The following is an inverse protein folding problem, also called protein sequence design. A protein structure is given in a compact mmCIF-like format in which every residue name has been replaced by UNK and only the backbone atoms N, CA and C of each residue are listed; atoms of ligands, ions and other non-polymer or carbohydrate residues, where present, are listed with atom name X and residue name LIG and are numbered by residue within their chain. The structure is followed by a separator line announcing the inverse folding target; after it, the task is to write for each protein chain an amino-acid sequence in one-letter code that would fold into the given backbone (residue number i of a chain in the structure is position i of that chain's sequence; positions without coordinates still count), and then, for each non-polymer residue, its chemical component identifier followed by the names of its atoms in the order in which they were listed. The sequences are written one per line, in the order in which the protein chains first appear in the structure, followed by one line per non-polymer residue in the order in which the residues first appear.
data_IF_248271656829
#
_entry.id   IF_248271656829
#
_cell.length_a   1.000
_cell.length_b   1.000
_cell.length_c   1.000
_cell.angle_alpha   90.00
_cell.angle_beta   90.00
_cell.angle_gamma   90.00
#
_symmetry.space_group_name_H-M   'P 1'
#
loop_
_entity.id
_entity.type
_entity.pdbx_description
1 polymer ?
#
# COMPACT_ATOMS: atom_id res chain seq x y z
N UNK A 1 -2.82 11.05 10.45
CA UNK A 1 -2.12 9.56 9.56
C UNK A 1 -1.89 10.48 8.59
N UNK A 2 -2.71 11.32 7.85
CA UNK A 2 -2.35 11.75 6.21
C UNK A 2 -0.86 12.59 6.77
N UNK A 3 -0.54 13.10 7.92
CA UNK A 3 0.46 14.39 8.59
C UNK A 3 1.54 13.28 8.88
N UNK A 4 1.43 11.81 9.33
CA UNK A 4 2.50 10.98 9.94
C UNK A 4 3.30 10.37 8.07
N UNK A 5 2.00 10.28 7.29
CA UNK A 5 2.56 9.44 6.33
C UNK A 5 3.18 10.36 5.25
N UNK A 6 3.25 11.77 5.41
CA UNK A 6 3.21 12.65 4.77
C UNK A 6 4.59 13.06 5.45
N UNK A 7 4.79 13.07 6.72
CA UNK A 7 6.46 13.20 7.67
C UNK A 7 7.19 12.12 7.03
N UNK A 8 6.47 10.51 6.85
CA UNK A 8 7.96 9.68 6.67
C UNK A 8 7.97 9.33 5.12
N UNK A 9 6.70 10.25 4.60
CA UNK A 9 7.59 10.14 2.95
C UNK A 9 8.46 11.39 2.73
N UNK A 10 8.75 12.48 3.75
CA UNK A 10 9.52 13.10 3.71
C UNK A 10 10.94 12.94 4.26
N UNK A 11 10.70 12.42 5.30
CA UNK A 11 12.25 11.74 5.79
C UNK A 11 12.98 10.67 5.01
N UNK A 12 12.12 9.76 4.13
CA UNK A 12 12.81 9.03 3.05
C UNK A 12 13.34 10.09 1.63
N UNK A 13 12.48 11.21 2.13
CA UNK A 13 12.81 12.04 0.07
C UNK A 13 14.32 12.48 1.13
N UNK A 14 14.14 12.94 2.40
CA UNK A 14 15.58 13.93 2.50
C UNK A 14 16.60 12.38 2.69
N UNK A 15 16.61 11.63 3.32
CA UNK A 15 17.67 10.63 3.77
C UNK A 15 18.72 10.42 2.50
N UNK A 16 18.17 10.23 1.39
CA UNK A 16 18.48 9.54 0.30
C UNK A 16 18.02 10.23 -1.26
N UNK A 17 18.65 10.73 -1.90
CA UNK A 17 18.19 11.36 -3.47
C UNK A 17 17.26 9.81 -4.06
N UNK A 18 16.21 9.83 -4.59
CA UNK A 18 15.42 9.33 -5.11
C UNK A 18 16.64 8.84 -6.82
N UNK A 19 17.19 7.61 -6.83
CA UNK A 19 17.52 6.99 -7.72
C UNK A 19 16.74 6.90 -8.72
N UNK A 20 15.20 6.94 -8.77
CA UNK A 20 14.41 6.79 -9.78
C UNK A 20 13.27 7.72 -9.29
N UNK A 21 12.45 8.14 -10.26
CA UNK A 21 11.04 8.75 -10.69
C UNK A 21 10.82 8.34 -11.55
N UNK A 22 9.62 7.47 -11.47
CA UNK A 22 8.66 7.03 -12.46
C UNK A 22 7.27 8.12 -12.64
N UNK A 23 7.01 7.96 -13.51
CA UNK A 23 5.71 8.90 -14.17
C UNK A 23 4.91 8.46 -15.13
N UNK A 24 3.42 7.64 -14.29
CA UNK A 24 2.37 7.09 -15.38
C UNK A 24 1.20 7.39 -15.32
N UNK A 25 0.97 7.43 -16.44
CA UNK A 25 -0.92 7.33 -16.28
C UNK A 25 -2.03 6.90 -17.19
N UNK A 26 -3.11 6.23 -17.02
CA UNK A 26 -3.65 5.80 -17.33
C UNK A 26 -5.58 6.70 -17.72
N UNK A 27 -5.10 6.76 -19.07
CA UNK A 27 -6.69 7.03 -18.98
C UNK A 27 -8.20 6.32 -19.64
N UNK A 28 -8.85 6.01 -19.10
CA UNK A 28 -9.97 5.43 -19.14
C UNK A 28 -10.98 6.03 -20.28
N UNK A 29 -11.92 6.29 -21.32
CA UNK A 29 -13.10 6.60 -21.86
C UNK A 29 -14.19 5.32 -22.01
N UNK A 30 -15.13 5.99 -21.73
CA UNK A 30 -16.45 4.83 -21.80
C UNK A 30 -17.39 5.72 -22.23
N UNK A 31 -18.17 5.11 -23.32
CA UNK A 31 -19.30 5.55 -23.95
C UNK A 31 -20.63 4.75 -23.42
N UNK A 32 -21.89 4.38 -22.94
CA UNK A 32 -22.25 3.66 -22.64
C UNK A 32 -23.20 3.77 -24.15
N UNK A 33 -24.34 2.78 -23.90
CA UNK A 33 -25.44 2.66 -24.96
C UNK A 33 -26.72 3.51 -25.02
N UNK A 34 -26.57 4.52 -23.49
CA UNK A 34 -27.31 5.80 -23.90
C UNK A 34 -26.54 7.00 -24.29
N UNK A 35 -24.90 6.92 -24.74
CA UNK A 35 -24.59 7.92 -25.76
C UNK A 35 -23.97 8.80 -24.20
N UNK A 36 -24.24 8.11 -22.87
CA UNK A 36 -22.87 8.90 -21.79
C UNK A 36 -21.77 8.64 -22.03
N UNK A 37 -21.15 9.48 -21.92
CA UNK A 37 -19.38 9.40 -22.14
C UNK A 37 -18.92 9.64 -20.41
N UNK A 38 -18.08 8.66 -20.53
CA UNK A 38 -17.59 9.14 -18.74
C UNK A 38 -16.23 8.56 -18.84
N UNK A 39 -15.41 9.70 -17.99
CA UNK A 39 -13.37 9.52 -18.49
C UNK A 39 -13.16 9.31 -17.31
N UNK A 40 -12.12 8.43 -16.73
CA UNK A 40 -11.19 8.39 -15.48
C UNK A 40 -9.52 8.67 -16.30
N UNK A 41 -9.15 9.72 -15.51
CA UNK A 41 -8.03 9.56 -15.37
C UNK A 41 -6.74 9.66 -14.27
N UNK A 42 -6.15 8.34 -14.11
CA UNK A 42 -5.26 8.05 -13.24
C UNK A 42 -3.94 8.12 -13.02
N UNK A 43 -3.34 9.05 -12.40
CA UNK A 43 -1.99 9.53 -12.18
C UNK A 43 -0.74 8.44 -11.27
N UNK A 44 -0.33 7.82 -11.47
CA UNK A 44 0.84 7.39 -10.34
C UNK A 44 2.29 7.91 -10.71
N UNK A 45 2.82 8.23 -9.29
CA UNK A 45 4.18 9.07 -9.43
C UNK A 45 4.64 7.64 -8.17
N UNK A 46 5.86 7.33 -9.10
CA UNK A 46 6.50 6.37 -7.66
C UNK A 46 8.19 7.03 -7.75
N UNK A 47 8.45 7.22 -6.38
CA UNK A 47 9.81 7.77 -6.04
C UNK A 47 10.73 6.42 -5.60
N UNK A 48 11.67 6.05 -6.12
CA UNK A 48 12.28 4.68 -5.71
C UNK A 48 13.45 5.08 -5.38
N UNK A 49 14.02 4.55 -4.25
CA UNK A 49 15.74 5.08 -3.54
C UNK A 49 15.72 3.31 -3.22
N UNK A 50 17.68 3.10 -2.77
CA UNK A 50 17.70 1.93 -2.22
C UNK A 50 17.32 1.36 -0.64
N UNK A 51 16.47 2.33 -0.05
CA UNK A 51 16.23 2.53 1.49
C UNK A 51 14.07 1.93 0.97
N UNK A 52 13.95 2.09 -0.03
CA UNK A 52 12.45 2.06 -0.25
C UNK A 52 11.93 2.83 -1.28
N UNK A 53 10.20 2.97 -1.45
CA UNK A 53 9.49 3.29 -2.59
C UNK A 53 8.79 4.39 -1.78
N UNK A 54 8.02 5.44 -2.47
CA UNK A 54 6.83 6.26 -2.30
C UNK A 54 6.06 5.99 -3.62
N UNK A 55 4.93 5.56 -3.43
CA UNK A 55 3.58 5.25 -4.69
C UNK A 55 2.61 6.89 -3.99
N UNK A 56 2.28 7.64 -5.06
CA UNK A 56 1.29 8.35 -4.87
C UNK A 56 0.34 8.18 -6.50
N UNK A 57 -0.55 8.26 -5.94
CA UNK A 57 -1.64 8.10 -6.80
C UNK A 57 -2.54 9.11 -7.13
N UNK A 58 -2.91 10.16 -7.97
CA UNK A 58 -3.76 11.14 -8.68
C UNK A 58 -4.56 10.82 -8.95
N UNK A 59 -5.92 11.23 -8.97
CA UNK A 59 -7.23 10.95 -9.62
C UNK A 59 -7.75 11.71 -10.67
N UNK A 60 -8.77 11.75 -11.44
CA UNK A 60 -8.73 12.65 -12.70
C UNK A 60 -8.98 14.50 -12.60
N UNK A 61 -9.11 14.72 -11.10
CA UNK A 61 -8.67 16.48 -10.73
C UNK A 61 -7.33 16.40 -9.77
N UNK A 62 -6.81 15.68 -9.85
CA UNK A 62 -4.84 15.41 -9.28
C UNK A 62 -5.13 15.71 -7.99
N UNK A 63 -6.25 15.49 -7.40
CA UNK A 63 -6.22 15.19 -5.67
C UNK A 63 -5.50 14.05 -5.84
N UNK A 64 -5.46 13.63 -4.42
CA UNK A 64 -4.57 12.17 -3.51
C UNK A 64 -5.47 11.71 -3.16
N UNK A 65 -5.81 10.13 -4.68
CA UNK A 65 -6.28 9.06 -4.16
C UNK A 65 -5.82 8.01 -2.90
N UNK A 66 -4.71 7.73 -3.88
CA UNK A 66 -4.04 6.46 -2.45
C UNK A 66 -2.63 7.20 -2.45
N UNK A 67 -1.85 7.19 -1.37
CA UNK A 67 -0.03 7.19 -1.15
C UNK A 67 0.47 6.22 0.27
N UNK A 68 1.46 5.74 -0.55
CA UNK A 68 1.93 4.38 0.74
C UNK A 68 3.45 4.51 0.41
N UNK A 69 3.83 4.15 1.40
CA UNK A 69 5.35 4.00 1.31
C UNK A 69 5.88 2.65 1.85
N UNK A 70 7.01 1.95 0.97
CA UNK A 70 6.92 0.78 0.92
C UNK A 70 8.58 0.75 1.12
N UNK A 71 9.02 -0.44 1.99
CA UNK A 71 10.50 -0.27 2.40
C UNK A 71 10.83 -1.82 2.91
N UNK A 72 12.12 -2.43 2.89
CA UNK A 72 12.55 -3.29 3.37
C UNK A 72 13.67 -3.30 4.23
N UNK A 73 14.07 -3.57 5.41
CA UNK A 73 14.88 -3.58 6.82
C UNK A 73 15.05 -4.93 7.34
N UNK A 74 16.00 -5.71 6.76
CA UNK A 74 16.37 -7.09 8.02
C UNK A 74 15.85 -7.95 7.20
N UNK A 75 15.46 -7.96 5.88
CA UNK A 75 14.38 -8.60 5.41
C UNK A 75 12.84 -8.39 5.59
N UNK A 76 12.43 -7.50 6.36
CA UNK A 76 11.33 -7.84 6.51
C UNK A 76 10.49 -6.52 5.79
N UNK A 77 9.70 -6.46 4.84
CA UNK A 77 9.11 -5.90 4.39
C UNK A 77 7.78 -5.05 5.23
N UNK A 78 7.74 -3.85 5.19
CA UNK A 78 7.11 -2.44 5.44
C UNK A 78 6.11 -1.73 4.41
N UNK A 79 4.92 -1.90 4.72
CA UNK A 79 4.03 -0.92 3.74
C UNK A 79 3.10 0.07 5.29
N UNK A 80 3.16 1.13 4.83
CA UNK A 80 2.72 2.09 5.34
C UNK A 80 1.96 3.08 4.30
N UNK A 81 0.58 3.13 4.42
CA UNK A 81 -0.38 4.42 3.55
C UNK A 81 -1.57 3.87 3.65
N UNK A 82 -2.47 5.06 3.00
CA UNK A 82 -3.96 5.03 2.37
C UNK A 82 -4.03 4.12 1.16
N UNK A 83 -4.61 3.29 1.11
CA UNK A 83 -5.33 2.86 -0.21
C UNK A 83 -6.61 2.65 -0.02
N UNK A 84 -7.28 2.73 -1.57
CA UNK A 84 -8.84 3.36 -1.34
C UNK A 84 -9.39 3.64 -0.05
N UNK A 85 -9.12 4.64 0.88
CA UNK A 85 -9.78 5.29 1.87
C UNK A 85 -9.25 4.67 3.22
N UNK A 86 -8.33 3.74 2.77
CA UNK A 86 -7.87 2.77 4.21
C UNK A 86 -6.01 3.28 4.65
N UNK A 87 -6.08 3.45 5.46
CA UNK A 87 -5.01 3.70 6.16
C UNK A 87 -4.73 2.41 6.84
N UNK A 88 -3.02 2.05 6.49
CA UNK A 88 -3.27 1.03 7.29
C UNK A 88 -1.61 0.88 7.53
N UNK A 89 -0.85 -0.01 8.27
CA UNK A 89 0.46 -0.60 8.32
C UNK A 89 0.17 -1.89 8.49
N UNK A 90 1.40 -2.68 7.31
CA UNK A 90 1.54 -3.85 7.38
C UNK A 90 3.09 -4.03 7.38
N UNK A 91 3.57 -5.07 7.91
CA UNK A 91 4.76 -5.62 7.70
C UNK A 91 4.79 -7.40 7.06
N UNK A 92 5.65 -8.26 6.60
CA UNK A 92 5.93 -9.38 6.13
C UNK A 92 7.07 -9.57 6.07
N UNK A 93 8.07 -10.76 6.17
CA UNK A 93 8.68 -11.47 5.63
C UNK A 93 8.60 -12.88 5.40
N UNK A 94 9.54 -13.39 4.52
CA UNK A 94 9.53 -14.72 3.97
C UNK A 94 10.57 -15.41 4.88
N UNK A 95 10.04 -16.84 5.27
CA UNK A 95 11.03 -17.58 6.17
C UNK A 95 10.95 -18.91 5.88
N UNK A 96 11.74 -19.42 4.80
CA UNK A 96 11.84 -20.54 4.02
C UNK A 96 10.85 -20.41 2.94
N UNK A 97 10.07 -21.09 2.58
CA UNK A 97 9.02 -21.83 1.83
C UNK A 97 7.71 -20.88 2.74
N UNK A 98 7.65 -20.32 3.97
CA UNK A 98 6.54 -19.92 4.48
C UNK A 98 6.86 -18.00 3.96
N UNK A 99 5.51 -17.38 3.83
CA UNK A 99 5.47 -16.20 4.27
C UNK A 99 4.34 -15.56 5.21
N UNK A 100 4.93 -14.76 6.18
CA UNK A 100 4.10 -14.32 7.12
C UNK A 100 3.63 -13.05 7.16
N UNK A 101 2.80 -12.49 7.78
CA UNK A 101 2.72 -11.38 7.81
C UNK A 101 1.46 -10.37 8.80
N UNK A 102 1.18 -9.54 9.13
CA UNK A 102 0.57 -8.87 9.67
C UNK A 102 0.48 -7.39 9.32
N UNK A 103 -0.94 -7.14 9.35
CA UNK A 103 -1.70 -5.82 8.65
C UNK A 103 -2.33 -5.55 9.87
N UNK A 104 -2.20 -4.00 9.75
CA UNK A 104 -3.07 -2.92 11.56
C UNK A 104 -4.00 -2.11 10.66
N UNK A 105 -5.46 -2.19 10.48
CA UNK A 105 -5.98 -0.28 9.93
C UNK A 105 -6.28 0.25 10.89
N UNK A 106 -6.08 1.29 10.43
CA UNK A 106 -6.39 2.50 11.80
C UNK A 106 -7.90 2.40 11.74
N UNK A 107 -7.82 2.18 13.40
CA UNK A 107 -9.53 2.48 13.84
C UNK A 107 -10.20 0.72 13.51
N UNK A 108 -9.35 -0.15 13.26
CA UNK A 108 -9.72 -1.03 12.56
C UNK A 108 -9.05 -2.35 13.28
N UNK A 109 -9.47 -3.60 12.80
CA UNK A 109 -8.87 -4.88 13.38
C UNK A 109 -7.66 -5.01 12.48
N UNK A 110 -6.59 -5.91 13.70
CA UNK A 110 -5.54 -6.25 13.15
C UNK A 110 -5.53 -7.59 12.66
N UNK A 111 -4.82 -8.08 11.23
CA UNK A 111 -5.18 -9.43 10.06
C UNK A 111 -3.41 -10.05 10.48
N UNK A 112 -3.46 -11.10 10.92
CA UNK A 112 -2.32 -11.77 10.21
C UNK A 112 -2.54 -12.90 9.54
N UNK A 113 -1.38 -13.19 8.71
CA UNK A 113 -1.75 -14.04 7.88
C UNK A 113 -0.20 -14.76 7.66
N UNK A 114 -0.15 -15.99 7.15
CA UNK A 114 0.44 -17.14 7.01
C UNK A 114 0.11 -18.12 5.65
N UNK A 115 1.15 -17.98 4.95
CA UNK A 115 0.72 -18.63 3.70
C UNK A 115 2.42 -19.23 3.20
N UNK A 116 2.36 -20.75 2.61
CA UNK A 116 3.83 -21.11 2.33
C UNK A 116 3.50 -22.71 0.83
N UNK A 117 4.63 -22.83 0.21
CA UNK A 117 4.08 -23.71 -0.46
C UNK A 117 4.98 -25.04 -0.50
N UNK A 118 4.51 -26.38 -0.23
CA UNK A 118 5.73 -27.43 -0.15
C UNK A 118 5.09 -28.61 -0.81
N UNK A 119 5.95 -29.00 -1.81
CA UNK A 119 5.36 -29.78 -2.62
C UNK A 119 4.25 -29.65 -3.86
N UNK A 120 4.64 -28.26 -4.44
CA UNK A 120 2.80 -28.05 -5.00
C UNK A 120 1.62 -27.78 -4.26
N UNK A 121 1.94 -28.04 -2.97
CA UNK A 121 0.27 -27.82 -2.22
C UNK A 121 0.59 -26.36 -1.60
N UNK A 122 -0.31 -25.67 -1.48
CA UNK A 122 -0.22 -24.28 -1.25
C UNK A 122 -1.00 -24.14 -0.31
N UNK A 123 -0.51 -23.56 0.97
CA UNK A 123 -1.58 -23.69 2.15
C UNK A 123 -1.13 -21.99 2.24
N UNK A 124 -2.70 -21.38 3.16
CA UNK A 124 -2.83 -19.89 3.54
C UNK A 124 -4.18 -20.07 4.94
N UNK A 125 -3.20 -19.19 5.71
CA UNK A 125 -4.36 -19.15 6.74
C UNK A 125 -4.27 -17.49 7.08
N UNK A 126 -5.19 -17.00 7.17
CA UNK A 126 -5.24 -15.36 7.79
C UNK A 126 -6.35 -15.91 9.12
N UNK A 127 -5.82 -15.06 10.29
CA UNK A 127 -6.75 -14.87 11.58
C UNK A 127 -6.73 -13.28 11.53
N UNK A 128 -8.33 -12.89 12.09
CA UNK A 128 -8.26 -11.64 12.17
C UNK A 128 -8.51 -11.37 13.45
N UNK A 129 -7.74 -10.60 14.72
CA UNK A 129 -8.22 -9.97 15.78
C UNK A 129 -9.04 -8.71 15.41
N UNK A 130 -10.70 -9.02 15.64
CA UNK A 130 -11.30 -6.97 16.08
C UNK A 130 -10.43 -7.12 17.35
N UNK A 131 -10.13 -5.59 17.15
CA UNK A 131 -9.85 -4.72 18.75
C UNK A 131 -11.08 -4.53 18.92
N UNK A 132 -11.97 -5.57 20.16
CA UNK A 132 -12.73 -4.91 20.89
C UNK A 132 -12.23 -4.27 22.02
N UNK A 133 -11.51 -3.19 21.89
CA UNK A 133 -11.71 -1.99 22.82
C UNK A 133 -12.83 -1.90 23.36
N UNK A 134 -13.36 -2.12 24.53
CA UNK A 134 -14.36 -1.58 25.13
C UNK A 134 -14.12 -0.93 25.59
N UNK A 135 -14.42 0.78 25.09
CA UNK A 135 -14.33 1.46 26.48
C UNK A 135 -15.30 1.60 27.04
N UNK A 136 -15.12 0.84 28.48
CA UNK A 136 -15.66 1.58 29.42
C UNK A 136 -15.50 3.13 29.90
#
# INVERSE_FOLDING_TARGET
MKKFIAAMAALLLTANAFASIALSGKYTGTLNDSGVYTQDLVTTLVGASAAGAVTVTLDKDFAVDDMFVESTIGGIKFKLGEVDDVTSIGASTTIGPITVGANQVSGGATTFDASGSFAGVTVASTNVTSDARATT
#
